data_IF_996247103260
#
_entry.id   IF_996247103260
#
_cell.length_a   1.000
_cell.length_b   1.000
_cell.length_c   1.000
_cell.angle_alpha   90.00
_cell.angle_beta   90.00
_cell.angle_gamma   90.00
#
_symmetry.space_group_name_H-M   'P 1'
#
loop_
_entity.id
_entity.type
_entity.pdbx_description
1 polymer ?
#
# COMPACT_ATOMS: atom_id res chain seq x y z
N UNK A 1 9.37 -8.14 29.07
CA UNK A 1 8.42 -7.96 28.28
C UNK A 1 8.60 -8.28 26.86
N UNK A 2 8.13 -9.88 26.42
CA UNK A 2 8.41 -10.27 25.40
C UNK A 2 7.17 -10.24 24.01
N UNK A 3 7.10 -10.01 22.82
CA UNK A 3 6.07 -9.97 21.84
C UNK A 3 6.26 -11.12 20.69
N UNK A 4 4.84 -11.68 20.97
CA UNK A 4 4.53 -12.71 19.49
C UNK A 4 3.92 -11.79 18.07
N UNK A 5 4.70 -12.24 17.11
CA UNK A 5 3.81 -11.82 16.36
C UNK A 5 3.47 -12.36 15.13
N UNK A 6 2.36 -12.89 14.69
CA UNK A 6 1.99 -13.65 14.06
C UNK A 6 1.11 -13.13 12.72
N UNK A 7 2.44 -13.89 11.48
CA UNK A 7 2.29 -13.26 10.01
C UNK A 7 2.87 -12.58 10.01
N UNK A 8 4.36 -13.07 9.22
CA UNK A 8 5.71 -12.09 9.09
C UNK A 8 5.90 -11.59 7.90
N UNK A 9 4.96 -10.47 7.21
CA UNK A 9 4.67 -10.11 5.66
C UNK A 9 5.33 -8.61 5.98
N UNK A 10 5.11 -7.63 4.87
CA UNK A 10 5.03 -6.58 5.16
C UNK A 10 4.84 -5.35 6.38
N UNK A 11 3.73 -5.89 7.01
CA UNK A 11 3.69 -5.33 8.51
C UNK A 11 3.87 -6.02 10.07
N UNK A 12 4.45 -7.35 9.50
CA UNK A 12 4.99 -8.20 10.93
C UNK A 12 6.10 -7.80 11.03
N UNK A 13 7.36 -8.04 10.28
CA UNK A 13 8.44 -8.35 9.89
C UNK A 13 8.98 -7.15 10.69
N UNK A 14 8.61 -5.77 10.06
CA UNK A 14 9.15 -5.06 10.32
C UNK A 14 8.84 -4.34 11.80
N UNK A 15 7.95 -4.72 12.74
CA UNK A 15 7.25 -4.86 13.73
C UNK A 15 8.09 -5.47 14.99
N UNK A 16 8.44 -6.85 13.84
CA UNK A 16 9.17 -8.11 14.87
C UNK A 16 10.79 -7.24 14.95
N UNK A 17 11.32 -6.51 13.95
CA UNK A 17 12.46 -6.01 13.44
C UNK A 17 12.58 -4.94 14.68
N UNK A 18 11.66 -3.87 15.00
CA UNK A 18 11.82 -2.84 15.31
C UNK A 18 11.44 -3.04 16.97
N UNK A 19 10.79 -4.20 17.36
CA UNK A 19 11.22 -4.22 18.90
C UNK A 19 12.21 -5.02 19.31
N UNK A 20 12.72 -6.06 18.40
CA UNK A 20 14.10 -6.21 18.23
C UNK A 20 15.17 -5.41 18.69
N UNK A 21 15.11 -4.48 17.89
CA UNK A 21 15.98 -3.12 18.33
C UNK A 21 15.72 -2.69 19.59
N UNK A 22 15.03 -2.47 20.01
CA UNK A 22 14.45 -1.81 21.28
C UNK A 22 14.46 -3.12 22.49
N UNK A 23 15.88 -4.03 22.09
CA UNK A 23 16.32 -4.73 22.70
C UNK A 23 15.19 -5.66 23.56
N UNK A 24 13.89 -6.24 22.82
CA UNK A 24 13.05 -6.85 23.43
C UNK A 24 12.75 -8.08 22.25
N UNK A 25 12.83 -9.28 23.27
CA UNK A 25 12.90 -10.38 23.02
C UNK A 25 11.22 -10.94 21.84
N UNK A 26 11.72 -11.25 20.76
CA UNK A 26 10.49 -11.44 19.66
C UNK A 26 10.28 -13.12 19.18
N UNK A 27 8.97 -13.10 19.25
CA UNK A 27 8.68 -14.82 18.38
C UNK A 27 7.95 -14.69 17.00
N UNK A 28 8.92 -14.65 16.32
CA UNK A 28 7.70 -14.19 15.05
C UNK A 28 7.17 -15.42 14.63
N UNK A 29 6.46 -15.91 14.30
CA UNK A 29 5.08 -16.92 13.59
C UNK A 29 4.89 -16.68 11.91
N UNK A 30 4.59 -17.63 11.42
CA UNK A 30 4.31 -17.21 9.85
C UNK A 30 3.79 -18.80 9.58
N UNK A 31 3.11 -18.91 8.42
CA UNK A 31 2.63 -20.44 8.34
C UNK A 31 3.97 -20.96 6.73
N UNK A 32 4.18 -20.22 6.38
CA UNK A 32 4.85 -20.43 5.45
C UNK A 32 6.68 -20.47 6.09
N UNK A 33 7.42 -21.96 5.20
CA UNK A 33 8.44 -22.26 5.78
C UNK A 33 9.41 -21.66 5.45
N UNK A 34 9.32 -21.07 3.90
CA UNK A 34 10.37 -20.76 3.22
C UNK A 34 10.66 -19.58 4.03
N UNK A 35 9.75 -18.59 4.22
CA UNK A 35 9.95 -17.02 4.96
C UNK A 35 10.64 -17.49 6.38
N UNK A 36 10.09 -18.12 6.93
CA UNK A 36 10.57 -18.91 8.00
C UNK A 36 11.94 -18.73 7.92
N UNK A 37 12.31 -19.84 7.10
CA UNK A 37 14.17 -20.32 6.88
C UNK A 37 14.71 -19.09 6.50
N UNK A 38 14.13 -17.95 5.48
CA UNK A 38 15.20 -17.20 5.24
C UNK A 38 15.27 -16.20 6.15
N UNK A 39 14.12 -15.92 7.06
CA UNK A 39 14.62 -14.62 8.34
C UNK A 39 15.47 -15.40 9.25
N UNK A 40 15.58 -17.35 9.25
CA UNK A 40 16.55 -17.28 10.50
C UNK A 40 17.91 -17.21 9.93
N UNK A 41 17.96 -16.98 8.21
CA UNK A 41 19.03 -16.83 7.64
C UNK A 41 19.60 -15.66 7.90
N UNK A 42 19.15 -14.70 8.11
CA UNK A 42 19.26 -13.59 7.69
C UNK A 42 19.17 -12.53 6.59
N UNK A 43 17.87 -13.25 5.78
CA UNK A 43 17.40 -12.41 4.46
C UNK A 43 15.73 -12.52 4.31
N UNK A 44 15.79 -11.08 4.22
CA UNK A 44 14.38 -10.82 4.58
C UNK A 44 13.67 -10.59 2.95
N UNK A 45 12.92 -10.74 2.83
CA UNK A 45 11.30 -11.11 1.91
C UNK A 45 10.61 -9.65 1.87
N UNK A 46 11.09 -8.63 2.75
CA UNK A 46 10.39 -7.33 2.64
C UNK A 46 11.61 -5.91 2.32
N UNK A 47 11.14 -5.13 1.70
CA UNK A 47 12.00 -4.41 0.58
C UNK A 47 12.10 -2.97 2.07
N UNK A 48 11.30 -2.91 2.72
CA UNK A 48 11.24 -2.15 3.68
C UNK A 48 12.65 -2.49 4.97
N UNK A 49 12.89 -4.21 4.80
CA UNK A 49 13.80 -4.36 6.13
C UNK A 49 15.14 -4.95 5.02
N UNK A 50 16.04 -4.62 5.11
CA UNK A 50 17.44 -4.87 4.62
C UNK A 50 17.88 -6.03 5.46
N UNK A 51 18.42 -7.02 4.52
CA UNK A 51 19.23 -7.96 5.34
C UNK A 51 20.20 -7.11 6.36
N UNK A 52 20.87 -6.32 6.50
CA UNK A 52 21.72 -5.63 7.17
C UNK A 52 20.87 -5.82 8.80
N UNK A 53 20.17 -5.00 8.35
CA UNK A 53 18.87 -4.61 9.50
C UNK A 53 18.60 -6.21 10.87
N UNK A 54 17.82 -7.01 9.75
CA UNK A 54 17.72 -8.24 10.33
C UNK A 54 18.71 -8.87 10.78
N UNK A 55 19.93 -8.64 10.20
CA UNK A 55 21.17 -9.48 10.83
C UNK A 55 21.74 -8.76 11.86
N UNK A 56 21.08 -7.41 11.71
CA UNK A 56 21.55 -6.83 13.23
C UNK A 56 20.64 -6.77 14.88
N UNK A 57 19.73 -7.45 14.45
CA UNK A 57 18.97 -8.12 15.68
C UNK A 57 19.10 -9.81 15.84
N UNK A 58 20.12 -10.43 15.28
CA UNK A 58 20.40 -11.80 15.52
C UNK A 58 20.15 -12.28 16.93
N UNK A 59 19.47 -13.58 17.51
CA UNK A 59 19.43 -14.22 18.57
C UNK A 59 18.16 -13.19 19.82
N UNK A 60 17.67 -11.84 19.07
CA UNK A 60 16.50 -11.40 19.64
C UNK A 60 14.94 -11.89 18.44
N UNK A 61 15.18 -12.41 17.04
CA UNK A 61 13.68 -12.75 16.60
C UNK A 61 13.90 -14.12 16.78
N UNK A 62 12.88 -15.17 17.85
CA UNK A 62 12.86 -16.29 17.26
C UNK A 62 11.36 -16.46 16.22
N UNK A 63 11.86 -16.79 14.75
CA UNK A 63 11.09 -17.17 14.16
C UNK A 63 10.95 -18.35 13.69
N UNK A 64 9.61 -18.96 13.64
CA UNK A 64 9.11 -20.42 13.89
C UNK A 64 7.45 -20.43 12.65
N UNK A 65 7.50 -21.75 12.44
CA UNK A 65 5.86 -22.13 11.90
C UNK A 65 5.13 -22.31 13.61
N UNK A 66 5.67 -22.29 14.42
CA UNK A 66 4.81 -22.89 15.64
C UNK A 66 4.02 -22.50 16.41
N UNK A 67 2.97 -21.61 16.16
CA UNK A 67 1.98 -20.77 17.02
C UNK A 67 2.54 -21.43 18.40
N UNK A 68 2.02 -22.79 19.00
CA UNK A 68 2.60 -22.29 20.74
C UNK A 68 3.78 -22.00 21.56
N UNK A 69 4.76 -21.41 20.57
CA UNK A 69 5.66 -20.49 21.19
C UNK A 69 5.33 -19.41 21.47
N UNK A 70 3.83 -18.26 20.64
CA UNK A 70 3.76 -16.89 21.35
C UNK A 70 3.13 -17.22 22.55
N UNK A 71 3.16 -18.40 23.47
CA UNK A 71 2.06 -18.69 24.61
C UNK A 71 3.08 -18.26 26.05
N UNK A 72 4.52 -17.94 25.74
CA UNK A 72 5.17 -17.30 27.13
C UNK A 72 5.22 -15.14 26.87
N UNK A 73 4.73 -15.32 25.66
CA UNK A 73 4.91 -13.73 25.14
C UNK A 73 4.14 -12.93 25.92
N UNK A 74 4.25 -11.89 26.55
CA UNK A 74 3.82 -10.37 27.08
C UNK A 74 2.23 -10.44 26.01
N UNK A 75 2.63 -9.93 24.99
CA UNK A 75 2.20 -9.46 24.15
C UNK A 75 2.14 -10.20 23.03
N UNK A 76 1.02 -10.08 22.16
CA UNK A 76 0.74 -10.79 20.58
C UNK A 76 0.02 -9.93 19.87
N UNK A 77 0.35 -9.45 18.58
CA UNK A 77 0.28 -8.69 17.74
C UNK A 77 -0.27 -9.42 16.21
N UNK A 78 -0.96 -9.58 15.65
CA UNK A 78 -1.59 -10.34 14.70
C UNK A 78 -1.72 -9.65 13.32
N UNK A 79 -1.09 -10.02 12.65
CA UNK A 79 -0.32 -9.27 11.44
C UNK A 79 -0.76 -10.00 10.01
N UNK A 80 -1.81 -10.90 9.98
CA UNK A 80 -1.77 -11.85 8.67
C UNK A 80 -2.94 -10.95 7.90
N UNK A 81 -2.63 -11.61 6.32
CA UNK A 81 -3.08 -11.01 5.11
C UNK A 81 -5.23 -10.80 5.76
N UNK A 82 -5.36 -9.68 5.10
CA UNK A 82 -6.88 -9.22 4.84
C UNK A 82 -6.94 -8.92 3.29
N UNK A 83 -6.69 -9.92 2.32
CA UNK A 83 -7.40 -9.75 0.86
C UNK A 83 -9.07 -9.28 0.89
N UNK A 84 -9.02 -9.23 -0.50
CA UNK A 84 -10.60 -9.11 -0.86
C UNK A 84 -11.00 -10.62 -1.55
N UNK A 85 -11.58 -11.01 -1.99
CA UNK A 85 -12.39 -12.08 -2.64
C UNK A 85 -12.41 -11.81 -4.19
N UNK A 86 -12.72 -12.37 -5.25
CA UNK A 86 -12.88 -12.19 -6.33
C UNK A 86 -14.05 -10.95 -6.78
N UNK A 87 -14.81 -11.30 -5.73
CA UNK A 87 -16.54 -10.30 -5.59
C UNK A 87 -15.79 -8.89 -4.92
N UNK A 88 -14.90 -8.66 -4.87
CA UNK A 88 -14.38 -7.41 -4.01
C UNK A 88 -14.94 -7.11 -2.42
N UNK A 89 -15.27 -8.81 -2.03
CA UNK A 89 -15.80 -8.22 -0.60
C UNK A 89 -14.26 -9.00 0.45
N UNK A 90 -14.18 -8.80 1.56
CA UNK A 90 -13.29 -8.78 2.61
C UNK A 90 -13.72 -10.38 3.14
N UNK A 91 -11.81 -11.03 2.86
CA UNK A 91 -11.44 -12.24 2.80
C UNK A 91 -11.01 -12.14 4.33
N UNK A 92 -11.73 -12.36 5.34
CA UNK A 92 -11.13 -12.88 6.87
C UNK A 92 -10.69 -14.16 7.16
N UNK A 93 -10.49 -15.22 5.87
CA UNK A 93 -10.24 -16.82 6.38
C UNK A 93 -8.88 -16.79 7.20
N UNK A 94 -8.00 -15.62 6.46
CA UNK A 94 -6.37 -15.81 7.28
C UNK A 94 -6.51 -15.75 8.57
N UNK A 95 -7.31 -14.64 8.79
CA UNK A 95 -7.57 -13.67 9.82
C UNK A 95 -8.04 -14.87 11.47
N UNK A 96 -9.57 -15.23 10.72
CA UNK A 96 -10.36 -16.08 11.50
C UNK A 96 -9.45 -17.25 12.36
N UNK A 97 -8.20 -18.06 11.27
CA UNK A 97 -8.29 -19.18 10.83
C UNK A 97 -6.56 -18.90 11.72
N UNK A 98 -5.83 -17.47 11.65
CA UNK A 98 -4.73 -17.47 13.22
C UNK A 98 -6.08 -17.30 14.51
N UNK A 99 -6.71 -16.53 14.65
CA UNK A 99 -7.14 -16.34 15.69
C UNK A 99 -7.84 -17.42 16.50
N UNK A 100 -8.55 -18.39 15.89
CA UNK A 100 -8.53 -19.34 16.04
C UNK A 100 -7.67 -20.31 16.80
N UNK A 101 -6.79 -20.52 15.98
CA UNK A 101 -5.32 -21.33 16.46
C UNK A 101 -4.90 -20.55 17.55
N UNK A 102 -4.78 -18.97 17.38
CA UNK A 102 -4.14 -18.68 18.59
C UNK A 102 -4.90 -18.43 20.35
N UNK A 103 -6.39 -18.54 19.83
CA UNK A 103 -7.39 -19.38 21.21
C UNK A 103 -7.09 -20.61 21.84
N UNK A 104 -6.60 -21.70 21.55
CA UNK A 104 -5.76 -22.52 21.71
C UNK A 104 -4.48 -22.64 22.65
N UNK A 105 -3.76 -21.62 22.41
CA UNK A 105 -2.47 -21.08 22.83
C UNK A 105 -2.51 -19.52 23.57
N UNK A 106 -3.36 -19.16 23.67
CA UNK A 106 -3.50 -17.78 24.97
C UNK A 106 -3.14 -18.10 26.21
N UNK A 107 -2.95 -17.24 27.20
CA UNK A 107 -3.17 -17.55 28.99
C UNK A 107 -3.68 -15.89 29.25
N UNK A 108 -3.91 -16.11 30.29
CA UNK A 108 -4.52 -14.73 31.50
C UNK A 108 -3.48 -14.30 31.55
N UNK A 109 -3.41 -13.05 31.37
CA UNK A 109 -2.33 -11.33 31.62
C UNK A 109 -2.39 -11.38 30.27
N UNK A 110 -2.32 -12.56 29.19
CA UNK A 110 -1.85 -11.44 28.07
C UNK A 110 -2.56 -10.47 27.35
N UNK A 111 -1.84 -9.47 26.30
CA UNK A 111 -2.01 -8.28 25.99
C UNK A 111 -2.04 -8.90 23.90
N UNK A 112 -3.66 -8.96 23.34
CA UNK A 112 -4.00 -9.37 21.96
C UNK A 112 -3.97 -8.01 21.15
N UNK A 113 -3.17 -7.45 20.15
CA UNK A 113 -3.36 -6.90 19.10
C UNK A 113 -3.21 -7.06 17.88
N UNK A 114 -4.76 -6.81 17.62
CA UNK A 114 -5.13 -6.75 15.89
C UNK A 114 -4.33 -5.71 15.09
N UNK A 115 -3.22 -5.64 14.25
CA UNK A 115 -2.71 -4.94 13.18
C UNK A 115 -3.24 -5.36 12.32
N UNK A 116 -3.82 -6.45 11.71
CA UNK A 116 -4.40 -6.49 10.53
C UNK A 116 -5.17 -5.42 9.66
N UNK A 117 -5.22 -4.87 8.74
CA UNK A 117 -6.85 -3.83 8.41
C UNK A 117 -7.75 -4.72 8.31
N UNK A 118 -9.00 -4.06 8.93
CA UNK A 118 -10.07 -4.56 8.43
C UNK A 118 -11.19 -3.23 8.76
N UNK A 119 -12.89 -4.08 9.04
CA UNK A 119 -13.99 -2.85 9.21
C UNK A 119 -14.14 -2.95 10.56
N UNK A 120 -14.90 -2.02 11.01
CA UNK A 120 -15.25 -1.27 12.51
C UNK A 120 -16.14 -2.72 13.19
N UNK A 121 -15.85 -3.28 13.78
CA UNK A 121 -16.64 -4.17 14.64
C UNK A 121 -15.47 -5.42 14.86
N UNK A 122 -14.51 -5.64 14.09
CA UNK A 122 -13.76 -7.23 13.72
C UNK A 122 -13.59 -7.07 15.04
N UNK A 123 -12.69 -6.50 15.62
CA UNK A 123 -11.90 -6.78 16.77
C UNK A 123 -13.04 -7.19 17.68
N UNK A 124 -14.61 -6.85 17.61
CA UNK A 124 -14.72 -7.25 18.97
C UNK A 124 -16.26 -8.07 18.57
N UNK A 125 -16.74 -8.00 17.15
CA UNK A 125 -17.90 -9.09 16.55
C UNK A 125 -17.41 -11.00 16.38
N UNK A 126 -16.17 -10.65 16.12
CA UNK A 126 -15.27 -11.76 15.13
C UNK A 126 -14.16 -12.57 16.20
N UNK A 127 -12.87 -11.50 16.68
CA UNK A 127 -11.82 -11.62 17.59
C UNK A 127 -12.41 -12.02 19.07
N UNK A 128 -13.14 -11.10 20.07
CA UNK A 128 -13.42 -11.96 21.21
C UNK A 128 -14.43 -13.23 21.19
N UNK A 129 -15.08 -13.72 20.32
CA UNK A 129 -15.73 -15.01 20.43
C UNK A 129 -15.22 -16.01 20.18
N UNK A 130 -13.98 -16.08 19.12
CA UNK A 130 -13.21 -17.04 19.26
C UNK A 130 -12.03 -17.00 19.86
N UNK A 131 -11.54 -15.95 20.47
CA UNK A 131 -10.47 -15.98 21.38
C UNK A 131 -11.20 -16.39 22.85
N UNK A 132 -12.57 -16.38 23.22
CA UNK A 132 -13.15 -16.87 24.57
C UNK A 132 -13.28 -18.47 24.16
N UNK A 133 -13.14 -18.89 22.81
CA UNK A 133 -13.42 -20.19 23.27
C UNK A 133 -12.02 -20.76 23.81
N UNK A 134 -10.91 -19.92 24.13
CA UNK A 134 -9.91 -20.85 25.16
C UNK A 134 -10.70 -21.07 26.87
N UNK A 135 -11.74 -20.01 26.95
CA UNK A 135 -12.01 -20.10 28.31
C UNK A 135 -12.30 -19.03 29.12
N UNK A 136 -11.01 -18.25 28.24
CA UNK A 136 -10.76 -17.03 29.10
C UNK A 136 -11.36 -15.74 28.90
N UNK A 137 -11.63 -14.59 29.22
CA UNK A 137 -12.86 -13.66 29.24
C UNK A 137 -12.21 -12.14 28.57
N UNK A 138 -12.34 -11.68 27.47
CA UNK A 138 -11.28 -10.37 26.83
C UNK A 138 -12.07 -9.78 27.64
N UNK A 139 -10.70 -8.60 27.85
CA UNK A 139 -10.83 -7.76 28.39
C UNK A 139 -10.81 -7.41 30.15
N UNK A 140 -11.04 -8.43 31.04
CA UNK A 140 -10.75 -9.16 31.90
C UNK A 140 -9.84 -10.32 32.48
N UNK A 141 -9.47 -11.35 31.96
CA UNK A 141 -8.41 -12.34 31.93
C UNK A 141 -7.30 -11.81 30.87
N UNK A 142 -7.28 -10.97 29.78
CA UNK A 142 -6.54 -10.99 28.68
C UNK A 142 -7.23 -9.40 28.20
N UNK A 143 -5.73 -8.86 27.74
CA UNK A 143 -6.30 -7.31 26.69
C UNK A 143 -6.56 -7.67 25.16
N UNK A 144 -7.42 -7.17 25.14
CA UNK A 144 -7.89 -7.19 23.45
C UNK A 144 -7.87 -5.66 23.20
N UNK A 145 -6.93 -5.48 22.17
CA UNK A 145 -6.86 -3.79 21.39
C UNK A 145 -7.00 -4.36 19.63
N UNK A 146 -7.45 -3.20 19.02
CA UNK A 146 -7.14 -2.98 17.69
C UNK A 146 -6.10 -1.59 17.86
N UNK A 147 -4.33 -1.87 16.78
CA UNK A 147 -3.66 -0.65 16.05
C UNK A 147 -3.60 -0.98 14.87
N UNK A 148 -4.17 0.05 14.27
CA UNK A 148 -3.70 -0.22 12.94
C UNK A 148 -1.94 0.22 12.51
N UNK A 149 -1.48 -0.61 11.10
CA UNK A 149 -0.35 -0.03 10.99
C UNK A 149 -0.52 1.64 10.41
N UNK A 150 0.22 1.89 9.67
CA UNK A 150 0.29 3.65 9.44
C UNK A 150 1.54 4.04 8.12
N UNK A 151 2.32 3.29 8.50
CA UNK A 151 3.72 3.44 7.96
C UNK A 151 3.95 3.60 6.23
N UNK A 152 4.10 4.23 5.18
CA UNK A 152 4.23 4.13 4.06
C UNK A 152 5.38 3.90 3.80
N UNK A 153 5.30 2.57 2.74
CA UNK A 153 6.37 2.01 2.34
C UNK A 153 7.57 2.79 1.48
N UNK A 154 8.92 3.02 1.36
CA UNK A 154 10.15 3.54 0.93
C UNK A 154 9.77 4.97 1.45
N UNK A 155 9.29 5.53 2.53
CA UNK A 155 9.53 6.96 2.88
C UNK A 155 10.45 6.82 4.39
N UNK A 156 11.23 7.78 4.21
CA UNK A 156 12.23 7.84 5.13
C UNK A 156 12.03 8.96 6.95
N UNK A 157 10.75 9.85 6.08
CA UNK A 157 10.85 11.04 6.93
C UNK A 157 9.58 10.40 8.18
N UNK A 158 8.75 9.77 7.35
CA UNK A 158 8.17 9.02 8.95
C UNK A 158 8.43 7.45 8.99
N UNK A 159 8.67 6.94 9.99
CA UNK A 159 8.93 5.22 10.30
C UNK A 159 8.17 4.84 11.13
N UNK A 160 8.39 4.01 11.96
CA UNK A 160 7.52 3.27 13.22
C UNK A 160 7.50 4.13 14.33
N UNK A 161 9.15 4.44 14.45
CA UNK A 161 8.86 5.57 15.47
C UNK A 161 8.56 6.52 15.48
N UNK A 162 8.22 7.55 14.58
CA UNK A 162 7.54 9.19 14.25
C UNK A 162 6.39 8.70 13.78
N UNK A 163 6.14 8.08 13.09
CA UNK A 163 4.12 8.10 13.22
C UNK A 163 3.37 7.48 14.44
N UNK A 164 2.59 9.07 14.40
CA UNK A 164 1.47 8.59 15.94
C UNK A 164 1.05 6.74 15.69
N UNK A 165 1.26 5.78 16.61
CA UNK A 165 0.30 4.63 16.79
C UNK A 165 -0.76 5.03 17.32
N UNK A 166 -2.13 4.58 16.65
CA UNK A 166 -3.20 4.38 17.17
C UNK A 166 -3.91 3.39 18.03
N UNK A 167 -4.00 3.72 19.19
CA UNK A 167 -4.56 2.58 19.75
C UNK A 167 -5.88 2.25 20.50
N UNK A 168 -6.80 1.53 20.67
CA UNK A 168 -8.30 1.14 20.86
C UNK A 168 -8.52 0.04 21.29
N UNK A 169 -8.49 0.28 22.66
CA UNK A 169 -8.82 -1.77 23.90
C UNK A 169 -10.54 -1.60 23.79
N UNK A 170 -10.97 -2.97 23.85
CA UNK A 170 -11.63 -3.44 24.28
C UNK A 170 -12.40 -2.26 25.11
N UNK A 171 -11.75 -2.37 27.18
CA UNK A 171 -11.83 -0.89 27.75
C UNK A 171 -10.30 -0.52 28.23
N UNK A 172 -10.74 0.68 28.73
CA UNK A 172 -9.43 1.19 28.94
C UNK A 172 -8.48 0.71 29.19
N UNK A 173 -8.46 -0.12 30.40
CA UNK A 173 -7.52 -0.98 30.97
C UNK A 173 -6.34 -2.26 29.20
N UNK A 174 -7.26 -2.13 28.70
CA UNK A 174 -7.01 -2.23 27.62
C UNK A 174 -6.20 -1.93 26.35
N UNK A 175 -6.62 -0.51 26.20
CA UNK A 175 -5.49 0.52 25.42
C UNK A 175 -4.71 0.81 26.35
N UNK A 176 -4.55 0.87 27.16
CA UNK A 176 -3.66 1.28 28.30
C UNK A 176 -2.19 0.03 27.99
N UNK A 177 -2.99 -1.13 27.87
CA UNK A 177 -2.08 -1.79 28.10
C UNK A 177 -1.32 -2.28 26.96
N UNK A 178 -2.25 -1.98 26.20
CA UNK A 178 -1.49 -1.74 24.23
C UNK A 178 -0.75 -0.83 24.02
N UNK A 179 -0.98 0.26 24.67
CA UNK A 179 -0.44 1.47 24.36
C UNK A 179 1.17 1.18 25.40
N UNK A 180 1.06 0.62 26.11
CA UNK A 180 2.33 -0.25 26.95
C UNK A 180 3.22 -0.77 26.02
N UNK A 181 2.57 -1.19 25.20
CA UNK A 181 3.14 -2.18 24.25
C UNK A 181 4.06 -1.60 23.06
N UNK A 182 3.53 -0.80 22.68
CA UNK A 182 3.93 0.17 21.41
C UNK A 182 5.26 1.17 22.06
N UNK A 183 5.05 1.50 23.56
CA UNK A 183 6.12 2.33 23.99
C UNK A 183 7.43 2.61 23.66
N UNK A 184 7.98 1.40 23.86
CA UNK A 184 9.23 0.99 23.07
C UNK A 184 9.84 1.72 22.06
N UNK A 185 9.13 1.42 20.60
CA UNK A 185 9.03 1.70 19.22
C UNK A 185 8.41 2.82 18.52
N UNK A 186 7.35 3.62 19.43
CA UNK A 186 7.00 4.78 18.94
C UNK A 186 6.90 5.89 19.93
N UNK A 187 7.04 7.24 19.38
CA UNK A 187 7.24 8.32 19.91
C UNK A 187 6.02 9.00 20.27
N UNK A 188 5.09 8.57 19.52
CA UNK A 188 4.31 9.45 20.04
C UNK A 188 2.41 7.94 19.92
N UNK A 189 1.90 8.07 21.07
CA UNK A 189 0.80 7.23 21.07
C UNK A 189 -0.09 8.00 21.55
N UNK A 190 -1.51 7.65 20.72
CA UNK A 190 -2.77 8.36 20.30
C UNK A 190 -4.03 7.32 20.72
N UNK A 191 -4.37 7.52 22.24
CA UNK A 191 -5.48 6.51 22.58
C UNK A 191 -6.55 6.48 22.01
N UNK A 192 -7.60 5.81 21.45
CA UNK A 192 -9.03 6.37 21.28
C UNK A 192 -9.94 5.30 22.29
N UNK A 193 -11.20 5.68 22.23
CA UNK A 193 -12.24 5.01 22.95
C UNK A 193 -12.66 3.22 23.00
N UNK A 194 -12.36 3.13 21.71
CA UNK A 194 -12.83 1.86 21.43
C UNK A 194 -11.86 1.16 19.99
N UNK A 195 -11.58 -0.52 20.11
CA UNK A 195 -11.22 -0.56 18.40
C UNK A 195 -11.80 -0.33 17.26
N UNK A 196 -13.13 0.16 17.41
CA UNK A 196 -13.90 0.52 16.24
C UNK A 196 -13.21 1.43 15.68
N UNK A 197 -13.33 2.60 16.77
CA UNK A 197 -12.60 4.28 16.29
C UNK A 197 -11.27 4.28 15.49
N UNK A 198 -10.42 3.08 16.16
CA UNK A 198 -9.15 2.91 15.30
C UNK A 198 -9.12 2.04 14.36
N UNK A 199 -10.55 0.94 14.03
CA UNK A 199 -10.22 0.40 13.28
C UNK A 199 -10.95 1.59 11.72
N UNK A 200 -12.24 2.41 12.04
CA UNK A 200 -12.56 3.35 11.43
C UNK A 200 -11.39 4.43 10.77
N UNK A 201 -10.55 4.89 12.09
CA UNK A 201 -9.66 5.80 11.68
C UNK A 201 -8.69 5.28 10.41
N UNK A 202 -8.47 4.15 10.19
CA UNK A 202 -7.67 3.53 9.37
C UNK A 202 -8.16 3.84 7.69
N UNK A 203 -9.44 2.96 7.60
CA UNK A 203 -10.11 3.45 6.69
C UNK A 203 -10.59 4.68 6.19
N UNK A 204 -10.83 5.44 7.09
CA UNK A 204 -11.29 6.65 6.68
C UNK A 204 -10.13 7.60 5.83
N UNK A 205 -8.69 7.51 7.05
CA UNK A 205 -7.60 7.79 5.88
C UNK A 205 -7.13 7.20 4.34
N UNK A 206 -7.63 6.03 4.51
CA UNK A 206 -7.61 5.58 2.85
C UNK A 206 -9.07 5.76 2.06
N UNK A 207 -9.57 5.99 2.70
CA UNK A 207 -10.80 6.66 1.41
C UNK A 207 -10.65 8.27 1.45
N UNK A 208 -10.28 8.45 2.42
CA UNK A 208 -10.07 10.25 2.24
C UNK A 208 -8.87 10.59 0.93
N UNK A 209 -7.49 9.90 1.30
CA UNK A 209 -7.10 9.60 0.01
C UNK A 209 -7.46 8.99 -1.54
N UNK A 210 -8.12 8.19 -1.19
CA UNK A 210 -8.50 7.95 -2.89
C UNK A 210 -10.03 8.14 -3.50
N UNK A 211 -10.62 9.09 -2.47
CA UNK A 211 -11.40 10.24 -2.94
C UNK A 211 -11.12 11.67 -3.74
N UNK A 212 -9.85 11.90 -3.08
CA UNK A 212 -8.76 13.49 -2.96
C UNK A 212 -8.24 13.11 -4.04
N UNK A 213 -7.41 11.88 -4.61
CA UNK A 213 -6.99 11.09 -6.00
C UNK A 213 -8.22 11.31 -7.17
N UNK A 214 -9.39 10.28 -6.56
CA UNK A 214 -10.39 10.60 -7.45
C UNK A 214 -10.63 11.94 -7.84
N UNK A 215 -11.37 12.64 -7.29
CA UNK A 215 -11.27 14.07 -7.50
C UNK A 215 -10.67 14.90 -8.04
N UNK A 216 -9.27 14.71 -8.03
CA UNK A 216 -8.53 15.44 -8.89
C UNK A 216 -8.13 15.05 -10.72
N UNK A 217 -7.96 13.81 -10.56
CA UNK A 217 -8.06 12.77 -11.50
C UNK A 217 -9.35 13.17 -12.95
N UNK A 218 -10.40 13.32 -11.78
CA UNK A 218 -11.90 14.07 -12.71
C UNK A 218 -11.82 15.37 -13.19
N UNK A 219 -10.85 16.18 -12.46
CA UNK A 219 -10.78 17.31 -12.45
C UNK A 219 -9.75 17.36 -14.05
N UNK A 220 -8.53 16.37 -13.56
CA UNK A 220 -7.74 16.38 -15.21
C UNK A 220 -8.24 16.05 -16.69
N UNK A 221 -9.23 14.98 -16.49
CA UNK A 221 -10.48 15.11 -17.25
C UNK A 221 -10.87 15.98 -18.05
N UNK A 222 -11.44 16.54 -17.43
CA UNK A 222 -12.34 18.23 -17.63
C UNK A 222 -11.67 18.76 -17.82
N UNK A 223 -10.46 19.32 -17.15
CA UNK A 223 -9.52 20.47 -17.69
C UNK A 223 -8.52 19.89 -19.10
N UNK A 224 -8.58 18.88 -19.14
CA UNK A 224 -8.24 17.98 -20.89
C UNK A 224 -9.54 18.65 -22.39
N UNK A 225 -10.63 18.46 -21.63
CA UNK A 225 -11.73 18.73 -22.86
C UNK A 225 -11.67 20.10 -22.54
N UNK A 226 -11.87 20.79 -21.73
CA UNK A 226 -11.41 22.18 -21.74
C UNK A 226 -10.75 23.26 -22.26
N UNK A 227 -8.85 22.45 -22.47
CA UNK A 227 -7.87 23.05 -22.92
C UNK A 227 -7.43 23.70 -22.29
N UNK A 228 -7.38 23.66 -20.83
CA UNK A 228 -6.82 23.67 -19.35
C UNK A 228 -5.72 23.26 -18.43
N UNK A 229 -4.85 23.41 -18.54
CA UNK A 229 -3.74 22.75 -18.05
C UNK A 229 -3.83 22.81 -16.05
N UNK A 230 -4.61 21.88 -15.81
CA UNK A 230 -4.79 21.05 -15.08
C UNK A 230 -3.43 21.01 -13.25
N UNK A 231 -2.35 21.15 -14.30
CA UNK A 231 -1.38 21.43 -13.22
C UNK A 231 -0.96 22.92 -12.66
N UNK A 232 -1.18 23.39 -14.12
CA UNK A 232 -1.09 25.16 -13.24
C UNK A 232 -2.22 25.05 -12.39
N UNK A 233 -3.86 24.66 -12.79
CA UNK A 233 -4.56 24.92 -11.78
C UNK A 233 -4.24 24.43 -10.15
N UNK A 234 -3.47 23.39 -10.30
CA UNK A 234 -3.44 22.36 -8.56
C UNK A 234 -2.34 23.80 -8.47
N UNK A 235 -1.34 24.28 -8.96
CA UNK A 235 -0.44 24.95 -8.64
C UNK A 235 -1.11 26.11 -7.47
N UNK A 236 -1.90 26.57 -8.77
CA UNK A 236 -2.54 27.79 -8.34
C UNK A 236 -3.44 27.77 -7.26
N UNK A 237 -4.49 26.96 -6.87
CA UNK A 237 -4.85 26.40 -5.79
C UNK A 237 -4.11 26.08 -4.47
N UNK A 238 -2.49 25.48 -4.95
CA UNK A 238 -2.32 25.31 -3.74
C UNK A 238 -1.24 26.45 -2.75
N UNK A 239 -1.95 28.07 -3.43
CA UNK A 239 -0.98 29.15 -2.93
C UNK A 239 -1.95 29.54 -1.49
N UNK A 240 -3.18 28.73 -1.61
CA UNK A 240 -4.47 29.59 -0.89
C UNK A 240 -3.83 28.10 0.34
N UNK A 241 -4.07 28.93 2.05
CA UNK A 241 -2.70 28.56 2.93
C UNK A 241 -4.04 27.81 3.73
N UNK A 242 -5.51 27.52 3.71
CA UNK A 242 -6.14 26.98 4.40
C UNK A 242 -7.14 26.19 3.14
N UNK A 243 -7.72 24.64 3.54
CA UNK A 243 -9.49 24.35 3.40
C UNK A 243 -8.49 23.87 1.53
N UNK A 244 -7.17 23.36 1.35
CA UNK A 244 -7.02 23.05 0.13
C UNK A 244 -5.62 22.16 0.30
N UNK A 245 -6.05 20.81 0.46
CA UNK A 245 -4.78 19.91 0.79
C UNK A 245 -4.39 19.50 -0.57
N UNK A 246 -3.01 19.27 -1.35
CA UNK A 246 -2.79 19.43 -2.88
C UNK A 246 -2.67 17.68 -3.07
N UNK A 247 -3.64 17.04 -3.73
CA UNK A 247 -3.34 16.45 -4.79
C UNK A 247 -2.80 16.17 -5.67
N UNK A 248 -2.46 15.13 -6.73
CA UNK A 248 -2.19 14.92 -7.77
C UNK A 248 -2.57 13.95 -8.90
N UNK A 249 -2.94 14.95 -10.39
CA UNK A 249 -3.78 13.55 -10.86
C UNK A 249 -2.73 12.71 -11.51
N UNK A 250 -2.83 11.58 -11.73
CA UNK A 250 -2.30 10.64 -12.35
C UNK A 250 -2.54 8.57 -13.39
N UNK A 251 -1.78 8.12 -13.55
CA UNK A 251 -1.89 7.28 -14.74
C UNK A 251 -3.05 6.40 -13.87
N UNK A 252 -3.61 6.64 -12.31
CA UNK A 252 -4.50 5.81 -12.04
C UNK A 252 -3.90 5.52 -10.36
N UNK A 253 -4.99 4.12 -9.73
CA UNK A 253 -4.12 4.42 -8.09
C UNK A 253 -3.78 2.37 -8.19
N UNK A 254 -2.70 2.17 -7.68
CA UNK A 254 -2.21 0.74 -7.26
C UNK A 254 -2.11 0.84 -5.67
N UNK A 255 -1.25 -0.54 -5.71
CA UNK A 255 -0.94 -0.74 -4.21
C UNK A 255 -1.55 -1.76 -3.79
N UNK A 256 -1.34 -1.68 -2.04
CA UNK A 256 -2.10 -2.74 -1.39
C UNK A 256 -3.27 -2.42 -1.13
N UNK A 257 -3.17 -0.70 -0.10
CA UNK A 257 -4.44 -0.57 0.72
C UNK A 257 -5.43 0.14 0.10
N UNK A 258 -5.27 0.83 -0.79
CA UNK A 258 -6.04 2.31 -1.58
C UNK A 258 -7.28 1.21 -2.45
N UNK A 259 -6.42 0.42 -3.05
CA UNK A 259 -7.59 -0.75 -4.32
C UNK A 259 -8.40 -1.34 -3.43
N UNK A 260 -7.68 -1.75 -1.68
CA UNK A 260 -8.41 -2.67 -1.16
C UNK A 260 -9.95 -2.29 0.40
N UNK A 261 -9.07 -1.25 0.98
CA UNK A 261 -9.46 -0.46 1.97
C UNK A 261 -10.89 -0.04 2.35
N UNK A 262 -10.88 1.01 1.12
CA UNK A 262 -12.33 1.99 0.96
C UNK A 262 -13.43 0.54 0.88
N UNK A 263 -13.16 -0.64 -0.06
CA UNK A 263 -14.46 -1.29 -0.24
C UNK A 263 -14.64 -1.94 1.45
N UNK A 264 -13.89 -2.26 2.14
CA UNK A 264 -14.38 -2.72 3.74
C UNK A 264 -15.02 -2.24 4.15
N UNK A 265 -15.65 -0.21 4.17
CA UNK A 265 -16.60 0.43 4.96
C UNK A 265 -17.43 0.06 3.97
N UNK A 266 -17.36 0.30 2.69
CA UNK A 266 -18.84 -0.15 1.66
C UNK A 266 -19.35 -1.39 1.47
N UNK A 267 -18.53 -2.89 2.33
CA UNK A 267 -19.21 -3.75 2.15
C UNK A 267 -20.06 -3.33 3.99
N UNK A 268 -19.29 -3.07 4.64
CA UNK A 268 -19.74 -3.21 6.25
C UNK A 268 -20.91 -1.92 6.24
N UNK A 269 -21.25 -1.19 5.29
CA UNK A 269 -22.12 -0.50 5.36
C UNK A 269 -23.70 -1.10 5.07
N UNK A 270 -22.93 -2.20 4.10
CA UNK A 270 -24.42 -2.39 3.68
C UNK A 270 -25.40 -3.40 4.64
N UNK A 271 -24.65 -3.40 5.53
CA UNK A 271 -25.24 -4.11 7.01
C UNK A 271 -25.77 -3.25 7.86
N UNK A 272 -25.90 -1.58 7.31
CA UNK A 272 -26.65 -0.26 8.23
C UNK A 272 -27.42 -0.27 7.05
N UNK A 273 -27.83 -0.74 5.89
CA UNK A 273 -29.08 -0.17 4.76
C UNK A 273 -28.46 0.67 4.24
N UNK A 274 -27.08 0.95 4.07
CA UNK A 274 -26.38 2.55 3.50
C UNK A 274 -25.20 1.74 2.22
N UNK A 275 -25.94 2.48 1.06
CA UNK A 275 -24.11 3.04 0.33
C UNK A 275 -23.65 3.85 0.06
N UNK A 276 -22.26 3.82 0.38
CA UNK A 276 -21.49 4.18 0.16
C UNK A 276 -20.88 4.92 -1.13
N UNK A 277 -22.07 5.88 -1.68
CA UNK A 277 -22.31 6.59 -3.16
C UNK A 277 -20.32 7.03 -3.17
N UNK A 278 -19.70 8.21 -2.76
CA UNK A 278 -19.01 8.84 -2.73
C UNK A 278 -17.26 7.63 -2.98
N UNK A 279 -17.41 6.72 -2.06
CA UNK A 279 -16.52 5.62 -2.13
C UNK A 279 -16.68 4.86 -3.62
N UNK A 280 -18.04 4.17 -3.84
CA UNK A 280 -17.99 3.89 -5.06
C UNK A 280 -17.54 4.62 -6.16
N UNK A 281 -18.08 6.12 -6.42
CA UNK A 281 -17.69 6.61 -7.61
C UNK A 281 -15.72 6.97 -7.55
N UNK A 282 -15.28 7.09 -6.50
CA UNK A 282 -13.82 7.12 -6.69
C UNK A 282 -13.07 6.14 -7.11
N UNK A 283 -13.64 4.77 -6.28
CA UNK A 283 -13.41 3.74 -6.97
C UNK A 283 -13.40 3.76 -8.82
N UNK A 284 -14.84 4.04 -8.88
CA UNK A 284 -14.84 4.04 -10.51
C UNK A 284 -13.86 4.83 -11.52
N UNK A 285 -14.16 6.48 -10.93
CA UNK A 285 -13.20 7.38 -11.38
C UNK A 285 -11.33 6.48 -11.65
N UNK A 286 -11.07 6.76 -10.34
CA UNK A 286 -9.25 6.12 -10.49
C UNK A 286 -9.32 4.75 -11.27
N UNK A 287 -10.18 3.87 -11.84
CA UNK A 287 -10.31 2.46 -12.18
C UNK A 287 -10.51 2.94 -13.78
N UNK A 288 -11.30 4.68 -13.81
CA UNK A 288 -10.81 4.85 -15.39
C UNK A 288 -9.84 5.34 -16.04
N UNK A 289 -8.92 6.01 -14.91
CA UNK A 289 -7.87 6.82 -15.56
C UNK A 289 -6.91 6.21 -16.52
N UNK A 290 -6.60 4.33 -16.57
CA UNK A 290 -5.77 3.81 -17.06
C UNK A 290 -6.21 4.23 -18.54
N UNK A 291 -7.77 4.29 -19.17
CA UNK A 291 -8.54 4.07 -20.42
C UNK A 291 -8.23 5.62 -20.82
N UNK A 292 -8.45 7.09 -19.94
CA UNK A 292 -8.13 8.06 -20.29
C UNK A 292 -6.62 8.91 -20.79
N UNK A 293 -5.83 7.70 -19.85
CA UNK A 293 -4.57 7.52 -20.47
C UNK A 293 -4.20 6.92 -22.12
N UNK A 294 -4.83 6.67 -22.46
CA UNK A 294 -4.72 5.40 -23.29
C UNK A 294 -5.44 6.53 -24.61
N UNK A 295 -6.13 7.24 -23.97
CA UNK A 295 -6.87 8.28 -25.20
C UNK A 295 -5.59 9.41 -25.18
N UNK A 296 -5.17 9.30 -24.21
CA UNK A 296 -3.64 10.50 -24.19
C UNK A 296 -2.86 10.24 -25.30
N UNK A 297 -2.19 8.49 -24.71
CA UNK A 297 -1.26 8.29 -25.91
C UNK A 297 -1.65 8.52 -27.10
N UNK A 298 -2.80 7.73 -27.53
CA UNK A 298 -3.38 7.99 -29.03
C UNK A 298 -3.38 9.49 -29.75
N UNK A 299 -3.86 10.49 -28.67
CA UNK A 299 -3.54 11.85 -29.43
C UNK A 299 -1.93 12.34 -29.42
N UNK A 300 -1.06 11.79 -28.54
CA UNK A 300 0.13 12.04 -28.75
C UNK A 300 0.67 11.39 -29.91
N UNK A 301 0.39 10.18 -30.09
CA UNK A 301 0.60 9.54 -31.41
C UNK A 301 0.53 10.20 -32.79
N UNK A 302 -1.41 10.32 -32.54
CA UNK A 302 -1.41 11.19 -33.82
C UNK A 302 -1.02 12.61 -34.20
N UNK A 303 -0.71 13.27 -33.01
CA UNK A 303 0.24 14.36 -32.85
C UNK A 303 1.66 14.66 -34.16
N UNK A 304 2.11 13.33 -33.84
CA UNK A 304 2.78 12.41 -34.31
C UNK A 304 2.85 12.12 -36.10
N UNK A 305 1.64 12.12 -36.73
CA UNK A 305 1.42 11.02 -37.58
C UNK A 305 1.11 9.76 -37.37
N UNK A 306 1.58 9.37 -36.44
CA UNK A 306 1.59 7.69 -35.58
C UNK A 306 0.24 7.05 -35.34
N UNK A 307 -0.09 5.62 -36.17
CA UNK A 307 -1.08 4.88 -35.63
C UNK A 307 -0.74 4.15 -34.36
N UNK A 308 -1.69 3.61 -33.21
CA UNK A 308 -1.37 3.32 -31.92
C UNK A 308 -0.24 1.23 -32.88
N UNK A 309 -1.05 1.08 -33.97
CA UNK A 309 -1.00 -0.66 -34.27
C UNK A 309 0.79 0.15 -35.23
N UNK A 310 1.36 -0.78 -34.51
CA UNK A 310 2.65 -0.82 -35.25
C UNK A 310 3.56 0.23 -34.52
N UNK A 311 3.14 1.33 -33.73
CA UNK A 311 4.02 2.35 -32.97
C UNK A 311 4.93 1.89 -32.06
N UNK A 312 6.17 1.87 -31.65
CA UNK A 312 6.60 1.58 -30.72
C UNK A 312 6.92 2.71 -29.84
N UNK A 313 6.50 2.10 -28.36
CA UNK A 313 5.82 3.04 -27.22
C UNK A 313 6.96 2.26 -25.95
N UNK A 314 7.38 3.47 -25.65
CA UNK A 314 8.64 3.34 -24.47
C UNK A 314 7.81 3.83 -23.10
N UNK A 315 7.83 2.29 -22.19
CA UNK A 315 6.91 3.07 -21.21
C UNK A 315 8.04 2.95 -20.08
N UNK A 316 8.09 4.02 -19.23
CA UNK A 316 8.64 4.31 -18.40
C UNK A 316 8.40 4.19 -16.80
N UNK A 317 8.75 3.43 -15.96
CA UNK A 317 8.19 2.89 -14.57
C UNK A 317 7.26 2.23 -14.55
N UNK A 318 6.79 1.06 -14.86
CA UNK A 318 5.92 -0.31 -14.31
C UNK A 318 5.26 -0.14 -12.93
N UNK A 319 6.51 0.25 -11.80
CA UNK A 319 5.53 0.10 -10.46
C UNK A 319 4.60 0.88 -10.24
N UNK A 320 3.69 0.50 -9.11
CA UNK A 320 2.67 1.83 -9.05
C UNK A 320 2.81 2.60 -8.01
N UNK A 321 4.12 2.40 -7.73
CA UNK A 321 4.88 3.98 -6.75
C UNK A 321 6.57 4.27 -7.37
N UNK A 322 6.64 5.05 -7.31
CA UNK A 322 8.21 5.42 -6.99
C UNK A 322 8.87 5.23 -6.02
N UNK A 323 10.07 4.69 -6.72
CA UNK A 323 11.26 4.10 -5.78
C UNK A 323 11.30 3.04 -5.15
N UNK A 324 10.36 1.99 -5.69
CA UNK A 324 9.92 0.48 -5.30
C UNK A 324 9.80 -0.08 -6.65
N UNK A 325 9.79 -1.35 -6.04
CA UNK A 325 9.61 -2.54 -7.38
C UNK A 325 8.08 -3.41 -7.27
N UNK A 326 7.24 -2.70 -6.70
CA UNK A 326 6.09 -3.32 -6.67
C UNK A 326 5.06 -2.88 -7.83
N UNK A 327 4.64 -4.35 -8.17
CA UNK A 327 3.43 -4.53 -9.21
C UNK A 327 2.06 -4.14 -8.91
N UNK A 328 2.01 -4.40 -7.28
CA UNK A 328 0.07 -4.97 -7.48
C UNK A 328 -0.43 -3.65 -7.64
N UNK A 329 -1.25 -3.94 -8.64
CA UNK A 329 -2.58 -3.27 -8.92
C UNK A 329 -1.96 -1.73 -9.75
N UNK A 330 -0.67 -2.11 -10.23
CA UNK A 330 -0.40 -0.79 -10.95
C UNK A 330 -0.85 -0.72 -12.33
N UNK A 331 -1.26 0.58 -12.27
CA UNK A 331 -2.08 1.29 -13.52
C UNK A 331 -1.20 1.17 -14.66
N UNK A 332 0.08 1.27 -14.68
CA UNK A 332 1.16 0.74 -16.14
C UNK A 332 0.87 -0.27 -16.95
N UNK A 333 0.61 -1.39 -15.86
CA UNK A 333 0.35 -2.97 -16.37
C UNK A 333 -1.43 -3.34 -17.03
N UNK A 334 -1.70 -2.20 -16.82
CA UNK A 334 -3.37 -1.89 -17.82
C UNK A 334 -2.96 -0.97 -18.80
N UNK A 335 -2.53 0.22 -18.80
CA UNK A 335 -2.02 0.63 -20.23
C UNK A 335 -1.60 -0.25 -20.62
N UNK A 336 -0.22 -0.88 -20.40
CA UNK A 336 0.38 -1.78 -21.42
C UNK A 336 -0.61 -2.65 -22.12
N UNK A 337 -1.34 -3.36 -21.39
CA UNK A 337 -2.07 -4.60 -21.80
C UNK A 337 -2.96 -3.56 -22.91
N UNK A 338 -3.99 -2.55 -22.78
CA UNK A 338 -4.84 -1.90 -23.69
C UNK A 338 -3.55 -1.55 -24.68
N UNK A 339 -2.43 -1.33 -24.91
CA UNK A 339 -1.56 -0.56 -25.92
C UNK A 339 -1.19 -1.58 -26.44
N UNK A 340 -1.01 -3.52 -26.06
CA UNK A 340 -0.69 -4.44 -26.55
C UNK A 340 -2.20 -5.05 -27.57
N UNK A 341 -3.63 -4.78 -27.16
CA UNK A 341 -4.52 -4.98 -27.47
C UNK A 341 -5.18 -4.13 -28.60
N UNK A 342 -4.21 -3.11 -29.11
CA UNK A 342 -3.88 -2.22 -30.05
C UNK A 342 -2.87 -2.52 -31.21
N UNK A 343 -2.08 -3.53 -30.80
CA UNK A 343 -0.38 -3.55 -31.62
C UNK A 343 0.25 -2.61 -31.48
N UNK A 344 0.20 -2.03 -30.89
CA UNK A 344 1.67 -1.25 -30.07
C UNK A 344 2.85 -2.23 -29.66
N UNK A 345 3.69 -1.96 -30.37
CA UNK A 345 5.23 -2.69 -30.17
C UNK A 345 5.83 -2.02 -28.65
N UNK A 346 5.73 -2.77 -27.22
CA UNK A 346 5.84 -1.83 -26.46
C UNK A 346 7.24 -2.61 -25.78
N UNK A 347 7.95 -1.34 -25.00
CA UNK A 347 8.96 -1.82 -24.19
C UNK A 347 8.71 -0.58 -23.21
N UNK A 348 10.11 -1.33 -22.00
CA UNK A 348 9.77 -1.11 -20.82
C UNK A 348 11.14 -0.53 -19.64
N UNK A 349 11.48 0.62 -19.12
CA UNK A 349 12.53 0.44 -18.22
C UNK A 349 12.15 1.09 -17.29
N UNK A 350 12.31 -0.17 -15.83
CA UNK A 350 11.85 0.17 -14.72
C UNK A 350 13.50 -0.42 -13.71
N UNK A 351 13.89 0.49 -12.84
CA UNK A 351 15.04 0.10 -12.47
C UNK A 351 15.00 -0.77 -11.63
N UNK A 352 13.44 -1.23 -11.33
CA UNK A 352 12.92 -1.89 -9.70
C UNK A 352 12.75 -3.17 -10.15
N UNK A 353 12.03 -3.15 -11.28
CA UNK A 353 11.39 -4.32 -11.66
C UNK A 353 11.95 -4.75 -13.09
N UNK A 354 13.05 -6.13 -12.86
CA UNK A 354 13.78 -6.49 -13.74
C UNK A 354 12.84 -7.32 -15.31
N UNK A 355 11.94 -7.99 -15.13
CA UNK A 355 10.92 -8.81 -16.18
C UNK A 355 9.51 -8.58 -15.67
N UNK A 356 8.51 -8.88 -16.61
CA UNK A 356 7.10 -8.79 -17.14
C UNK A 356 7.05 -10.29 -17.13
N UNK A 357 6.89 -11.50 -16.79
CA UNK A 357 7.23 -13.00 -17.86
C UNK A 357 5.39 -12.63 -18.11
N UNK A 358 4.54 -12.71 -17.63
CA UNK A 358 3.01 -12.79 -17.94
C UNK A 358 2.75 -11.58 -19.49
N UNK A 359 3.79 -10.63 -19.47
CA UNK A 359 3.54 -9.79 -20.95
C UNK A 359 4.79 -10.20 -21.23
N UNK A 360 5.80 -11.19 -21.42
CA UNK A 360 7.22 -11.07 -22.15
C UNK A 360 8.27 -9.94 -22.50
N UNK A 361 7.71 -9.11 -21.35
CA UNK A 361 8.98 -8.18 -21.43
C UNK A 361 10.36 -7.76 -20.55
N UNK A 362 10.72 -7.47 -20.68
CA UNK A 362 12.10 -7.57 -19.78
C UNK A 362 12.63 -5.92 -19.73
N UNK A 363 13.34 -5.51 -18.40
CA UNK A 363 13.55 -3.83 -18.62
C UNK A 363 14.64 -3.92 -19.14
N UNK A 364 15.07 -2.75 -20.31
CA UNK A 364 15.75 -2.31 -20.54
C UNK A 364 17.18 -1.29 -20.00
N UNK A 365 18.04 -0.79 -20.39
CA UNK A 365 18.81 0.33 -19.92
C UNK A 365 18.08 0.93 -20.63
N UNK A 366 17.83 2.45 -20.07
CA UNK A 366 17.22 3.68 -20.59
C UNK A 366 17.81 3.93 -21.80
N UNK A 367 19.10 4.20 -22.19
CA UNK A 367 20.09 4.19 -23.17
C UNK A 367 19.94 3.37 -24.44
N UNK A 368 19.37 2.09 -24.13
CA UNK A 368 18.86 1.00 -25.29
C UNK A 368 17.39 1.37 -25.20
N UNK A 369 16.85 1.08 -24.37
CA UNK A 369 15.18 1.31 -24.52
C UNK A 369 14.79 2.72 -25.14
N UNK A 370 15.38 3.64 -25.30
CA UNK A 370 15.17 5.53 -26.38
C UNK A 370 15.34 5.04 -27.64
N UNK A 371 16.44 3.54 -27.89
CA UNK A 371 16.87 4.10 -29.35
C UNK A 371 15.69 3.08 -29.86
N UNK A 372 14.89 3.69 -31.29
CA UNK A 372 13.88 3.57 -31.88
C UNK A 372 12.62 3.33 -31.45
N UNK A 373 12.66 4.67 -30.55
CA UNK A 373 11.18 4.60 -30.21
C UNK A 373 10.29 5.24 -30.91
N UNK A 374 8.91 5.40 -30.98
CA UNK A 374 7.90 6.51 -31.62
C UNK A 374 7.48 7.93 -30.66
N UNK A 375 7.42 7.07 -28.83
CA UNK A 375 7.01 7.75 -27.98
C UNK A 375 6.78 7.36 -26.82
N UNK A 376 7.76 7.83 -25.58
CA UNK A 376 7.81 7.15 -24.35
C UNK A 376 6.77 8.36 -23.60
N UNK A 377 6.58 7.60 -22.74
CA UNK A 377 5.32 7.66 -21.88
C UNK A 377 5.86 7.20 -20.52
N UNK A 378 5.75 8.81 -19.40
CA UNK A 378 6.19 8.49 -17.71
C UNK A 378 4.83 8.37 -17.37
N UNK A 379 4.94 6.67 -16.91
CA UNK A 379 3.83 6.43 -15.85
C UNK A 379 4.33 6.53 -14.56
N UNK A 380 5.40 5.76 -13.99
CA UNK A 380 5.84 5.96 -12.79
C UNK A 380 7.76 6.62 -12.53
N UNK A 381 7.48 7.82 -12.15
CA UNK A 381 8.66 8.63 -12.43
C UNK A 381 9.57 8.22 -10.68
N UNK A 382 10.30 7.19 -11.30
CA UNK A 382 11.40 6.56 -10.37
C UNK A 382 12.49 7.88 -9.93
N UNK A 383 12.57 8.35 -8.48
CA UNK A 383 13.91 9.08 -8.33
C UNK A 383 15.20 8.18 -9.26
N UNK A 384 15.99 8.85 -9.68
CA UNK A 384 17.24 8.34 -10.19
C UNK A 384 17.11 8.37 -11.92
N UNK A 385 15.93 8.28 -12.80
CA UNK A 385 15.72 8.21 -14.11
C UNK A 385 16.11 9.72 -14.76
N UNK A 386 16.76 9.75 -15.55
CA UNK A 386 16.91 11.23 -16.31
C UNK A 386 16.33 11.28 -17.29
N UNK A 387 14.54 12.15 -16.71
CA UNK A 387 14.00 12.49 -17.70
C UNK A 387 13.87 13.40 -18.61
N UNK A 388 14.96 14.48 -18.55
CA UNK A 388 15.50 15.69 -19.40
C UNK A 388 16.23 14.72 -20.33
N UNK A 389 17.16 13.80 -20.71
CA UNK A 389 17.56 12.81 -21.50
C UNK A 389 16.10 12.25 -21.87
N UNK A 390 15.40 11.71 -21.81
CA UNK A 390 13.83 11.38 -22.24
C UNK A 390 13.61 12.39 -22.99
N UNK A 391 13.38 13.31 -22.78
CA UNK A 391 12.86 14.43 -23.56
C UNK A 391 13.51 14.92 -24.36
N UNK A 392 14.48 14.92 -24.40
CA UNK A 392 16.01 15.51 -25.41
C UNK A 392 16.26 14.23 -26.42
N UNK A 393 15.97 12.99 -26.13
CA UNK A 393 16.03 11.36 -27.26
C UNK A 393 14.66 11.34 -27.87
N UNK A 394 14.11 11.33 -27.22
CA UNK A 394 12.31 10.86 -27.99
C UNK A 394 11.80 11.50 -28.39
N UNK A 395 10.89 11.30 -29.87
CA UNK A 395 10.42 11.90 -30.79
C UNK A 395 9.41 12.90 -30.12
N UNK A 396 8.69 12.22 -29.41
CA UNK A 396 7.44 12.48 -28.43
C UNK A 396 7.78 11.75 -27.17
N UNK A 397 7.47 13.04 -26.19
CA UNK A 397 7.28 11.99 -24.51
C UNK A 397 5.96 13.03 -24.08
N UNK A 398 5.07 11.55 -23.72
CA UNK A 398 3.52 11.71 -22.78
C UNK A 398 4.12 11.76 -21.38
N UNK A 399 4.11 12.82 -20.37
CA UNK A 399 4.21 13.02 -19.12
C UNK A 399 2.85 13.18 -18.63
N UNK A 400 2.52 11.39 -17.94
CA UNK A 400 1.40 11.28 -17.15
C UNK A 400 1.85 12.14 -15.31
N UNK A 401 2.63 12.30 -15.40
CA UNK A 401 2.76 12.66 -13.82
C UNK A 401 3.72 14.13 -13.00
N UNK A 402 3.81 14.74 -14.11
CA UNK A 402 3.93 16.14 -14.56
C UNK A 402 5.66 16.68 -13.53
N UNK A 403 6.48 15.33 -13.91
CA UNK A 403 7.64 15.52 -13.76
C UNK A 403 8.65 16.50 -14.59
N UNK A 404 8.12 16.38 -16.23
CA UNK A 404 8.75 17.52 -17.23
C UNK A 404 8.15 18.84 -17.41
N UNK A 405 6.89 19.09 -16.00
CA UNK A 405 6.86 20.32 -16.69
C UNK A 405 7.76 21.66 -16.74
N UNK A 406 8.95 21.30 -16.17
CA UNK A 406 9.63 22.54 -16.25
C UNK A 406 10.52 22.36 -17.00
N UNK A 407 10.45 21.78 -18.40
CA UNK A 407 11.27 21.66 -19.70
C UNK A 407 10.25 22.02 -20.13
N UNK A 408 10.63 23.04 -21.09
CA UNK A 408 10.22 23.62 -22.23
C UNK A 408 10.76 22.89 -23.49
N UNK A 409 9.90 21.81 -23.89
CA UNK A 409 10.10 21.15 -25.57
C UNK A 409 8.75 21.19 -25.83
N UNK A 410 8.87 21.03 -27.48
CA UNK A 410 7.48 21.27 -28.03
C UNK A 410 6.81 19.49 -28.38
N UNK A 411 7.90 18.76 -28.00
CA UNK A 411 8.23 17.35 -28.11
C UNK A 411 7.02 16.61 -26.94
N UNK A 412 6.71 17.48 -25.73
CA UNK A 412 6.12 17.43 -24.55
C UNK A 412 4.83 17.05 -24.71
N UNK A 413 3.90 16.26 -24.57
CA UNK A 413 2.52 16.32 -23.95
C UNK A 413 2.56 16.31 -22.36
N UNK A 414 1.74 16.57 -21.13
CA UNK A 414 1.13 16.50 -19.96
C UNK A 414 0.05 16.13 -20.05
N UNK A 415 -0.58 15.07 -18.92
CA UNK A 415 -1.69 14.78 -18.70
C UNK A 415 -2.80 15.95 -18.72
#
# INVERSE_FOLDING_TARGET
MSVGIVGLGYVGLPLAVAFAEAGIDVVGVDVDAAKVADIRQGHSHVEDIPDERLRGVDGKILATTRLVEVHECDAILVCVPTPLNANREPDLGALLGATRALAGVIRAGQTIILESTTFPGTTREHLVPLLEESGLEAGSDFALAFSPERVDPGRTDFTIRTTPKVVGGLTPSCTERAAATYAPICDHIVPVSTPEVAELSKLLENIFRSVNIALVNEMAILSDRMGIDIWEVIDAASTKPYGFMRFEPGPGMGGHCLPVDPFYLTWKAREYDMSTEFIELAGKVNQQMPYFCLERIERALNDVAKAVRGARVLILGVSYKAGVGDLRESPALKIIRLLADRGAELSYHDPHVPELPDLDLRSGPLDAALEGIDLAVIVTAHPGVDHGEVVQRAPAVLDLRGVTRKLEAPTVSQL
#
